data_IF_833494180102
#
_entry.id   IF_833494180102
#
_cell.length_a   1.000
_cell.length_b   1.000
_cell.length_c   1.000
_cell.angle_alpha   90.00
_cell.angle_beta   90.00
_cell.angle_gamma   90.00
#
_symmetry.space_group_name_H-M   'P 1'
#
loop_
_entity.id
_entity.type
_entity.pdbx_description
1 polymer ?
#
# COMPACT_ATOMS: atom_id res chain seq x y z
N UNK A 1 6.15 -1.77 -26.54
CA UNK A 1 6.97 -3.08 -26.47
C UNK A 1 8.24 -2.34 -26.68
N UNK A 2 8.76 -2.24 -28.13
CA UNK A 2 9.74 -2.27 -28.51
C UNK A 2 10.82 -1.00 -28.24
N UNK A 3 10.10 0.14 -27.97
CA UNK A 3 10.59 1.12 -27.13
C UNK A 3 11.64 0.68 -25.74
N UNK A 4 10.60 0.35 -24.72
CA UNK A 4 10.85 0.09 -23.81
C UNK A 4 11.67 -1.09 -23.66
N UNK A 5 11.86 -1.91 -24.45
CA UNK A 5 13.17 -3.03 -24.57
C UNK A 5 14.51 -2.32 -24.96
N UNK A 6 14.04 -1.65 -26.08
CA UNK A 6 15.52 -0.67 -26.72
C UNK A 6 16.35 0.47 -25.73
N UNK A 7 15.10 1.46 -25.05
CA UNK A 7 15.50 2.36 -24.35
C UNK A 7 15.61 2.75 -23.03
N UNK A 8 14.84 1.50 -22.88
CA UNK A 8 14.30 1.14 -20.95
C UNK A 8 12.97 2.06 -20.83
N UNK A 9 12.03 2.57 -21.77
CA UNK A 9 11.10 3.13 -21.26
C UNK A 9 10.50 3.62 -22.63
N UNK A 10 9.16 4.02 -22.70
CA UNK A 10 8.49 4.28 -23.99
C UNK A 10 7.66 5.88 -23.20
N UNK A 11 7.03 6.21 -24.19
CA UNK A 11 6.01 7.53 -24.26
C UNK A 11 4.85 7.32 -24.76
N UNK A 12 3.58 7.65 -23.34
CA UNK A 12 2.66 7.95 -24.00
C UNK A 12 1.87 9.23 -25.02
N UNK A 13 1.50 9.22 -25.95
CA UNK A 13 0.69 10.42 -26.46
C UNK A 13 -0.56 10.64 -25.62
N UNK A 14 -0.07 12.49 -25.72
CA UNK A 14 -1.11 13.39 -25.21
C UNK A 14 -2.47 12.54 -25.29
N UNK A 15 -3.06 11.74 -26.55
CA UNK A 15 -3.96 11.18 -25.98
C UNK A 15 -4.63 10.14 -24.72
N UNK A 16 -3.37 9.39 -25.74
CA UNK A 16 -3.10 8.08 -24.89
C UNK A 16 -3.27 8.74 -23.17
N UNK A 17 -2.77 9.22 -22.53
CA UNK A 17 -2.85 9.73 -21.10
C UNK A 17 -3.54 10.34 -20.93
N UNK A 18 -4.42 10.89 -21.31
CA UNK A 18 -5.63 11.32 -21.19
C UNK A 18 -7.00 10.07 -20.75
N UNK A 19 -6.85 9.51 -22.28
CA UNK A 19 -7.19 8.47 -22.26
C UNK A 19 -7.95 7.48 -20.58
N UNK A 20 -6.14 7.65 -20.24
CA UNK A 20 -5.99 6.95 -19.08
C UNK A 20 -6.04 7.25 -17.70
N UNK A 21 -6.22 9.12 -17.97
CA UNK A 21 -6.45 10.04 -16.37
C UNK A 21 -7.61 9.74 -16.68
N UNK A 22 -8.81 9.53 -17.39
CA UNK A 22 -10.11 9.54 -17.29
C UNK A 22 -10.81 8.42 -16.42
N UNK A 23 -10.08 7.65 -16.11
CA UNK A 23 -10.34 6.41 -15.42
C UNK A 23 -9.51 5.73 -14.44
N UNK A 24 -8.28 6.92 -14.54
CA UNK A 24 -7.04 5.90 -13.70
C UNK A 24 -6.45 7.36 -12.59
N UNK A 25 -6.35 6.80 -11.46
CA UNK A 25 -5.14 7.67 -10.41
C UNK A 25 -4.33 7.07 -9.57
N UNK A 26 -3.22 7.85 -9.40
CA UNK A 26 -2.28 6.94 -9.01
C UNK A 26 -1.79 8.08 -7.73
N UNK A 27 -1.39 7.40 -6.86
CA UNK A 27 -0.37 8.11 -5.73
C UNK A 27 0.46 7.46 -4.92
N UNK A 28 1.25 7.78 -4.10
CA UNK A 28 2.53 6.97 -3.61
C UNK A 28 2.88 7.44 -2.03
N UNK A 29 3.17 6.65 -1.20
CA UNK A 29 3.85 6.78 -0.26
C UNK A 29 5.06 6.41 -0.09
N UNK A 30 5.69 7.34 0.56
CA UNK A 30 7.24 6.88 1.17
C UNK A 30 7.58 5.58 2.27
N UNK A 31 8.80 5.25 2.74
CA UNK A 31 8.44 4.34 4.31
C UNK A 31 7.98 5.00 5.21
N UNK A 32 8.46 6.27 5.49
CA UNK A 32 8.12 6.95 6.89
C UNK A 32 6.53 7.01 6.73
N UNK A 33 5.89 7.46 5.58
CA UNK A 33 4.71 7.91 5.36
C UNK A 33 3.48 6.69 5.72
N UNK A 34 4.73 5.17 5.49
CA UNK A 34 3.86 4.35 5.40
C UNK A 34 3.82 3.76 6.77
N UNK A 35 5.16 3.94 7.35
CA UNK A 35 5.31 3.95 8.28
C UNK A 35 4.11 4.63 9.51
N UNK A 36 4.33 5.80 9.43
CA UNK A 36 3.17 6.64 10.05
C UNK A 36 1.82 6.40 10.21
N UNK A 37 0.89 5.86 8.46
CA UNK A 37 -0.19 5.20 8.49
C UNK A 37 -0.54 4.01 9.34
N UNK A 38 0.64 2.99 9.16
CA UNK A 38 0.02 1.40 10.14
C UNK A 38 -0.16 2.30 11.76
N UNK A 39 0.80 3.22 12.16
CA UNK A 39 0.57 4.36 13.38
C UNK A 39 -0.99 4.87 13.88
N UNK A 40 -0.99 5.29 12.57
CA UNK A 40 -2.44 6.25 12.85
C UNK A 40 -3.99 5.06 12.92
N UNK A 41 -3.59 4.41 11.82
CA UNK A 41 -4.66 3.10 12.11
C UNK A 41 -4.76 2.29 13.54
N UNK A 42 -3.63 2.23 14.15
CA UNK A 42 -3.47 1.31 15.44
C UNK A 42 -3.51 2.25 16.38
N UNK A 43 -3.52 3.24 16.30
CA UNK A 43 -3.98 4.64 17.38
C UNK A 43 -5.41 4.98 17.23
N UNK A 44 -6.40 4.30 16.07
CA UNK A 44 -7.46 4.99 15.64
C UNK A 44 -8.54 3.86 15.95
N UNK A 45 -8.11 2.55 15.88
CA UNK A 45 -9.28 1.41 15.48
C UNK A 45 -8.64 0.28 16.32
N UNK A 46 -7.36 0.37 16.59
CA UNK A 46 -6.08 -1.08 17.14
C UNK A 46 -6.36 -2.42 16.66
N UNK A 47 -6.54 -1.62 14.98
CA UNK A 47 -6.54 -2.63 13.77
C UNK A 47 -4.71 -2.43 13.36
N UNK A 48 -4.20 -3.61 13.35
CA UNK A 48 -2.99 -3.89 12.43
C UNK A 48 -3.17 -4.10 11.28
N UNK A 49 -2.63 -3.45 10.38
CA UNK A 49 -2.46 -3.72 8.98
C UNK A 49 -0.55 -3.81 8.42
N UNK A 50 -0.81 -4.45 7.31
CA UNK A 50 0.45 -4.99 6.66
C UNK A 50 1.15 -3.72 6.07
N UNK A 51 1.98 -3.14 5.51
CA UNK A 51 2.41 -1.97 4.80
C UNK A 51 1.61 -1.72 3.07
N UNK A 52 1.25 -2.79 2.86
CA UNK A 52 0.97 -2.85 0.97
C UNK A 52 -0.95 -2.19 1.29
N UNK A 53 -1.19 -2.48 2.37
CA UNK A 53 -2.40 -2.19 3.42
C UNK A 53 -2.16 -0.83 3.46
N UNK A 54 -1.38 -0.21 4.34
CA UNK A 54 -1.19 1.12 4.33
C UNK A 54 -0.64 2.41 3.62
N UNK A 55 -0.22 1.60 2.35
CA UNK A 55 -0.16 2.60 1.39
C UNK A 55 -1.55 2.83 0.70
N UNK A 56 -2.01 1.95 0.11
CA UNK A 56 -3.42 2.26 -0.47
C UNK A 56 -4.30 2.73 0.57
N UNK A 57 -4.54 3.07 1.98
CA UNK A 57 -4.84 4.07 3.26
C UNK A 57 -4.43 4.95 2.96
N UNK A 58 -2.94 5.47 2.99
CA UNK A 58 -2.49 6.29 3.16
C UNK A 58 -2.66 7.55 2.21
N UNK A 59 -2.72 6.81 0.54
CA UNK A 59 -2.64 7.32 -0.84
C UNK A 59 -4.60 7.82 -1.03
N UNK A 60 -5.36 7.32 -0.18
CA UNK A 60 -6.40 7.41 -0.11
C UNK A 60 -6.52 9.19 0.68
N UNK A 61 -6.19 9.11 1.97
CA UNK A 61 -6.09 10.07 2.85
C UNK A 61 -5.12 11.52 2.06
N UNK A 62 -4.27 11.07 1.57
CA UNK A 62 -3.43 11.90 0.84
C UNK A 62 -3.92 13.23 -0.09
N UNK A 63 -4.91 12.00 -1.36
CA UNK A 63 -5.90 12.65 -2.19
C UNK A 63 -7.12 13.01 -1.64
N UNK A 64 -7.57 12.50 -0.65
CA UNK A 64 -8.92 13.56 0.45
C UNK A 64 -9.97 12.62 -0.62
N UNK A 65 -9.48 11.00 -0.88
CA UNK A 65 -10.76 10.30 -1.78
C UNK A 65 -12.19 10.14 -1.06
N UNK A 66 -12.91 10.02 -1.08
CA UNK A 66 -14.39 9.89 -0.67
C UNK A 66 -14.91 8.59 -0.98
N UNK A 67 -15.58 7.71 -0.29
CA UNK A 67 -16.13 6.30 -0.77
C UNK A 67 -15.51 5.21 -1.61
N UNK A 68 -14.55 4.96 -0.60
CA UNK A 68 -13.40 4.18 -2.25
C UNK A 68 -13.35 2.50 -0.56
N UNK A 69 -12.99 1.62 -1.88
CA UNK A 69 -12.78 0.50 -0.72
C UNK A 69 -10.81 0.56 -1.25
N UNK A 70 -10.29 0.26 0.10
CA UNK A 70 -8.86 0.13 0.25
C UNK A 70 -8.79 -1.69 -0.01
N UNK A 71 -8.22 -2.34 -0.59
CA UNK A 71 -7.89 -3.86 -0.79
C UNK A 71 -6.85 -4.10 0.24
N UNK A 72 -6.79 -4.76 1.13
CA UNK A 72 -6.12 -5.39 2.15
C UNK A 72 -5.58 -6.59 1.05
N UNK A 73 -4.24 -6.50 0.89
CA UNK A 73 -3.36 -7.65 0.16
C UNK A 73 -2.70 -8.31 0.99
N UNK A 74 -2.42 -8.29 2.15
CA UNK A 74 -2.28 -8.95 2.82
C UNK A 74 -2.27 -9.17 3.95
N UNK A 75 -1.93 -9.75 5.43
CA UNK A 75 -1.63 -9.87 6.38
C UNK A 75 -0.68 -9.48 7.01
N UNK A 76 -0.54 -8.83 8.51
CA UNK A 76 0.39 -7.99 8.71
C UNK A 76 1.73 -9.01 9.18
N UNK A 77 0.93 -10.05 10.03
CA UNK A 77 2.05 -10.92 10.22
C UNK A 77 3.22 -11.91 9.21
N UNK A 78 3.45 -11.47 7.85
CA UNK A 78 3.70 -11.54 6.63
C UNK A 78 4.98 -10.50 6.89
N UNK A 79 4.97 -9.40 7.33
CA UNK A 79 5.59 -8.22 7.28
C UNK A 79 6.03 -7.24 8.30
N UNK A 80 6.57 -8.39 9.37
CA UNK A 80 6.57 -8.53 10.85
C UNK A 80 7.67 -7.01 11.31
N UNK A 81 8.68 -6.98 10.30
CA UNK A 81 9.62 -5.57 11.20
C UNK A 81 8.83 -4.47 10.79
N UNK A 82 8.52 -4.43 9.33
CA UNK A 82 7.38 -3.41 9.24
C UNK A 82 6.82 -2.48 10.46
N UNK A 83 5.63 -3.36 10.80
CA UNK A 83 5.06 -3.56 11.82
C UNK A 83 5.76 -3.20 13.21
N UNK A 84 6.73 -3.67 13.53
CA UNK A 84 7.61 -3.79 14.68
C UNK A 84 7.41 -2.53 14.92
N UNK A 85 8.94 -2.10 13.47
CA UNK A 85 9.17 -0.16 13.44
C UNK A 85 8.18 1.00 14.09
N UNK A 86 7.21 0.56 13.05
CA UNK A 86 5.78 1.62 13.57
C UNK A 86 4.91 1.31 15.23
N UNK A 87 4.89 -0.01 14.96
CA UNK A 87 3.52 0.14 16.59
C UNK A 87 4.34 -0.39 17.85
N UNK A 88 5.92 -1.00 17.51
CA UNK A 88 5.96 -2.00 18.70
C UNK A 88 5.88 -3.12 18.35
N UNK A 89 5.10 -3.54 18.10
CA UNK A 89 4.23 -4.98 18.34
C UNK A 89 4.75 -5.68 17.33
N UNK A 90 5.07 -6.96 17.63
CA UNK A 90 5.05 -7.95 16.63
C UNK A 90 3.59 -9.16 16.28
N UNK A 91 2.94 -9.03 14.69
CA UNK A 91 2.24 -9.42 14.83
C UNK A 91 2.48 -11.15 14.55
N UNK A 92 0.83 -11.52 15.62
CA UNK A 92 1.66 -13.07 15.69
C UNK A 92 0.57 -13.21 13.84
N UNK A 93 1.27 -14.60 13.80
CA UNK A 93 0.26 -15.89 12.70
C UNK A 93 -0.97 -16.08 13.15
N UNK A 94 -1.54 -16.30 12.11
CA UNK A 94 -2.73 -16.93 12.46
C UNK A 94 -2.79 -18.28 12.86
N UNK A 95 -3.46 -19.01 13.04
CA UNK A 95 -3.46 -20.02 14.17
C UNK A 95 -3.40 -21.77 12.96
N UNK A 96 -3.49 -21.15 12.21
CA UNK A 96 -3.48 -22.40 10.73
C UNK A 96 -2.09 -22.21 10.30
N UNK A 97 -1.45 -21.34 10.58
CA UNK A 97 -0.19 -21.25 9.58
C UNK A 97 1.23 -21.58 10.83
N UNK A 98 0.71 -21.36 12.35
CA UNK A 98 1.63 -22.03 13.26
C UNK A 98 2.15 -23.24 13.05
N UNK A 99 0.78 -24.24 12.52
CA UNK A 99 0.92 -25.60 12.75
C UNK A 99 2.03 -26.40 11.69
N UNK A 100 2.76 -25.33 10.99
CA UNK A 100 4.24 -25.87 10.02
C UNK A 100 5.27 -24.93 10.17
N UNK A 101 5.34 -24.53 10.99
CA UNK A 101 6.96 -24.30 12.28
C UNK A 101 6.91 -25.16 13.09
#
# INVERSE_FOLDING_TARGET
MSELKENGKFELSKSELESFKNNFDAGSLDQDETVKIIKDIYNKSHQIIDPHTAIAVGVHYKNSYENSIALSTAHAAKFPDTVMKAIGINPELPNISRRYL
#
